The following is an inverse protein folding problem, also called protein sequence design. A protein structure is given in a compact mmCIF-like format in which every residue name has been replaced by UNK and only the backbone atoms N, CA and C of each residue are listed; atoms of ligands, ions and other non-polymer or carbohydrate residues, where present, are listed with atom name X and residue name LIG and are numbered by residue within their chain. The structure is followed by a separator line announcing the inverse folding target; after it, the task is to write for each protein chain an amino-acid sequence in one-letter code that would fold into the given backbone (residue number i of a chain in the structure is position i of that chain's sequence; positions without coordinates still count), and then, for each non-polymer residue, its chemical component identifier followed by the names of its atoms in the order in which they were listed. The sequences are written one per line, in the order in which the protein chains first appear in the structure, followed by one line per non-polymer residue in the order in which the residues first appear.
data_IF_703251796215
#
_entry.id   IF_703251796215
#
_cell.length_a   1.000
_cell.length_b   1.000
_cell.length_c   1.000
_cell.angle_alpha   90.00
_cell.angle_beta   90.00
_cell.angle_gamma   90.00
#
_symmetry.space_group_name_H-M   'P 1'
#
loop_
_entity.id
_entity.type
_entity.pdbx_description
1 polymer ?
#
# COMPACT_ATOMS: atom_id res chain seq x y z
N UNK A 1 19.04 -10.26 8.97
CA UNK A 1 17.86 -9.65 9.62
C UNK A 1 17.39 -8.28 9.54
N UNK A 2 16.54 -8.07 10.05
CA UNK A 2 16.01 -6.49 9.76
C UNK A 2 14.88 -6.80 11.39
N UNK A 3 15.15 -5.60 12.15
CA UNK A 3 14.54 -5.55 13.25
C UNK A 3 14.21 -4.03 13.12
N UNK A 4 12.46 -3.91 13.25
CA UNK A 4 12.25 -2.64 13.68
C UNK A 4 11.20 -2.77 14.74
N UNK A 5 10.93 -1.45 15.46
CA UNK A 5 9.75 -1.05 16.19
C UNK A 5 9.52 0.11 16.39
N UNK A 6 8.06 0.05 17.21
CA UNK A 6 7.13 1.45 17.15
C UNK A 6 6.76 1.39 18.30
N UNK A 7 6.40 2.67 19.07
CA UNK A 7 6.25 2.60 20.35
C UNK A 7 5.28 4.07 19.91
N UNK A 8 4.18 4.36 20.55
CA UNK A 8 3.41 5.52 20.33
C UNK A 8 2.98 5.85 21.78
N UNK A 9 2.77 6.98 22.89
CA UNK A 9 2.17 7.44 23.79
C UNK A 9 1.06 8.45 23.33
N UNK A 10 -0.23 8.14 23.65
CA UNK A 10 -1.39 9.26 22.76
C UNK A 10 -1.48 10.24 24.08
N UNK A 11 -1.33 9.84 25.08
CA UNK A 11 -1.62 11.09 26.26
C UNK A 11 -0.38 10.80 27.60
N UNK A 12 -0.43 11.72 28.50
CA UNK A 12 0.52 11.68 29.57
C UNK A 12 -0.30 12.11 30.72
N UNK A 13 -1.20 12.25 30.65
CA UNK A 13 -2.33 13.44 31.52
C UNK A 13 -2.57 12.65 32.81
N UNK A 14 -2.17 11.30 33.21
CA UNK A 14 -1.68 10.32 34.46
C UNK A 14 -0.89 9.55 34.53
N UNK A 15 0.38 10.05 33.80
CA UNK A 15 1.44 9.17 34.19
C UNK A 15 1.92 9.40 35.62
N UNK A 16 2.39 8.34 35.98
CA UNK A 16 2.49 6.73 35.43
C UNK A 16 1.30 5.70 35.64
N UNK A 17 0.09 5.97 35.99
CA UNK A 17 -0.94 5.04 35.76
C UNK A 17 -1.61 5.78 34.50
N UNK A 18 -1.26 5.26 33.57
CA UNK A 18 -1.46 5.78 32.31
C UNK A 18 -2.67 4.41 32.25
N UNK A 19 -4.08 4.63 31.55
CA UNK A 19 -5.16 4.07 31.27
C UNK A 19 -4.71 2.91 30.23
N UNK A 20 -5.35 2.07 29.62
CA UNK A 20 -5.46 1.05 28.57
C UNK A 20 -5.25 1.75 27.49
N UNK A 21 -6.03 2.35 26.86
CA UNK A 21 -5.93 3.85 26.08
C UNK A 21 -4.63 4.56 25.27
N UNK A 22 -3.86 4.91 26.50
CA UNK A 22 -2.49 6.06 26.46
C UNK A 22 -1.88 5.03 25.45
N UNK A 23 -1.79 3.95 25.31
CA UNK A 23 -0.67 3.35 24.56
C UNK A 23 -0.79 2.36 23.45
N UNK A 24 -0.04 2.80 22.61
CA UNK A 24 -0.09 2.12 20.85
C UNK A 24 1.62 1.41 20.53
N UNK A 25 1.62 0.27 20.17
CA UNK A 25 2.80 -0.06 19.94
C UNK A 25 3.07 -1.45 19.01
N UNK A 26 4.52 -1.63 18.16
CA UNK A 26 4.52 -2.59 17.85
C UNK A 26 6.31 -3.22 17.51
N UNK A 27 6.50 -3.94 17.18
CA UNK A 27 7.40 -4.54 17.49
C UNK A 27 7.47 -5.81 15.90
N UNK A 28 8.37 -5.35 15.11
CA UNK A 28 8.23 -6.49 13.85
C UNK A 28 9.75 -6.75 13.01
N UNK A 29 9.90 -7.88 13.19
CA UNK A 29 11.46 -8.51 12.75
C UNK A 29 10.99 -9.02 11.22
N UNK A 30 12.30 -9.36 10.70
CA UNK A 30 12.22 -9.26 9.02
C UNK A 30 13.68 -10.11 8.67
N UNK A 31 13.02 -11.66 8.72
CA UNK A 31 14.22 -12.41 8.33
C UNK A 31 14.10 -12.54 6.19
N UNK A 32 14.71 -12.16 5.69
CA UNK A 32 15.28 -12.99 4.55
C UNK A 32 15.65 -14.13 4.68
N UNK A 33 15.13 -15.05 3.31
CA UNK A 33 15.22 -16.52 3.83
C UNK A 33 16.05 -16.81 2.04
N UNK A 34 16.21 -17.75 1.72
CA UNK A 34 16.72 -18.66 0.64
C UNK A 34 15.73 -18.06 -0.60
N UNK A 35 15.95 -18.12 -1.64
CA UNK A 35 14.76 -17.70 -2.85
C UNK A 35 14.07 -17.14 -3.20
N UNK A 36 14.45 -15.44 -2.21
CA UNK A 36 13.51 -14.71 -2.43
C UNK A 36 12.72 -14.69 -1.11
N UNK A 37 12.30 -15.58 -0.79
CA UNK A 37 11.08 -15.73 0.35
C UNK A 37 11.34 -14.68 1.58
N UNK A 38 10.55 -13.82 2.45
CA UNK A 38 10.19 -13.52 3.41
C UNK A 38 9.83 -13.88 4.45
N UNK A 39 10.19 -14.24 5.49
CA UNK A 39 9.04 -14.05 6.51
C UNK A 39 9.36 -12.56 7.85
N UNK A 40 7.90 -12.55 8.01
CA UNK A 40 8.20 -11.16 9.25
C UNK A 40 7.00 -11.56 10.33
N UNK A 41 7.81 -11.77 11.56
CA UNK A 41 7.39 -11.71 12.62
C UNK A 41 6.61 -10.37 13.22
N UNK A 42 5.34 -10.53 13.64
CA UNK A 42 5.03 -8.90 14.17
C UNK A 42 4.29 -8.72 15.93
N UNK A 43 4.64 -8.69 16.60
CA UNK A 43 3.92 -8.05 17.83
C UNK A 43 3.00 -6.85 18.22
N UNK A 44 1.58 -6.51 18.06
CA UNK A 44 1.42 -5.48 17.87
C UNK A 44 0.04 -5.20 19.15
N UNK A 45 0.22 -4.19 19.90
CA UNK A 45 -0.45 -3.56 20.87
C UNK A 45 -1.46 -2.92 20.27
N UNK A 46 -2.75 -2.71 20.21
CA UNK A 46 -3.68 -1.45 19.90
C UNK A 46 -3.48 -1.16 18.55
N UNK A 47 -3.32 -1.47 17.70
CA UNK A 47 -2.76 -1.29 16.45
C UNK A 47 -3.97 -0.77 15.79
N UNK A 48 -4.04 0.54 14.84
CA UNK A 48 -5.28 0.63 13.86
C UNK A 48 -5.15 0.56 12.68
N UNK A 49 -6.26 -0.10 12.49
CA UNK A 49 -6.29 -0.40 10.82
C UNK A 49 -7.34 0.56 10.07
N UNK A 50 -7.40 0.93 9.00
CA UNK A 50 -8.53 1.28 8.33
C UNK A 50 -8.91 0.60 7.50
N UNK A 51 -10.24 -0.08 7.92
CA UNK A 51 -10.69 -1.22 6.47
C UNK A 51 -12.08 -0.38 5.81
N UNK A 52 -11.39 0.29 4.67
CA UNK A 52 -12.45 1.02 3.42
C UNK A 52 -13.43 1.75 4.52
N UNK A 53 -14.88 1.42 4.00
CA UNK A 53 -16.11 2.26 4.29
C UNK A 53 -16.23 1.92 5.81
N UNK A 54 -15.74 0.78 6.22
CA UNK A 54 -15.81 0.60 7.84
C UNK A 54 -15.62 1.44 8.89
N UNK A 55 -14.03 2.38 8.21
CA UNK A 55 -13.12 3.37 8.57
C UNK A 55 -12.16 2.56 9.17
N UNK A 56 -11.69 2.89 10.36
CA UNK A 56 -10.81 2.67 11.70
C UNK A 56 -11.37 2.06 12.64
N UNK A 57 -10.74 0.78 12.55
CA UNK A 57 -10.58 -0.38 13.67
C UNK A 57 -9.57 -0.71 14.41
N UNK A 58 -9.65 -1.16 15.47
CA UNK A 58 -8.96 -1.29 16.70
C UNK A 58 -8.50 -2.81 16.33
N UNK A 59 -7.11 -3.32 16.58
CA UNK A 59 -7.32 -4.50 17.37
C UNK A 59 -6.81 -4.25 17.98
N UNK A 60 -6.95 -5.11 19.15
CA UNK A 60 -6.72 -4.87 20.70
C UNK A 60 -4.90 -5.58 20.55
N UNK A 61 -4.84 -7.11 20.36
CA UNK A 61 -3.34 -7.15 20.37
C UNK A 61 -3.89 -8.60 19.35
N UNK A 62 -2.20 -8.44 18.34
CA UNK A 62 -1.52 -9.41 17.40
C UNK A 62 -0.57 -10.03 18.01
N UNK A 63 -0.40 -11.46 17.51
CA UNK A 63 0.98 -12.13 17.78
C UNK A 63 0.96 -12.78 16.43
N UNK A 64 2.12 -12.68 15.49
CA UNK A 64 1.60 -13.57 14.26
C UNK A 64 3.06 -13.55 13.30
N UNK A 65 2.96 -14.35 12.23
CA UNK A 65 4.32 -14.66 10.90
C UNK A 65 3.37 -14.87 9.85
N UNK A 66 4.20 -14.25 8.24
CA UNK A 66 3.49 -13.89 7.40
C UNK A 66 4.75 -14.48 6.69
N UNK A 67 4.78 -15.41 5.81
CA UNK A 67 5.74 -15.65 5.34
C UNK A 67 5.51 -15.13 3.37
N UNK A 68 6.28 -14.57 2.85
CA UNK A 68 5.87 -14.01 1.71
C UNK A 68 6.76 -14.56 0.62
N UNK A 69 5.99 -14.65 -0.71
CA UNK A 69 7.06 -15.28 -1.96
C UNK A 69 7.68 -14.24 -2.37
N UNK A 70 8.53 -14.21 -3.24
CA UNK A 70 9.33 -13.22 -4.65
C UNK A 70 8.13 -13.27 -5.44
N UNK A 71 8.14 -12.41 -6.25
CA UNK A 71 7.25 -12.21 -7.18
C UNK A 71 7.88 -13.19 -8.43
N UNK A 72 6.78 -14.01 -8.87
CA UNK A 72 7.27 -15.42 -9.60
C UNK A 72 6.90 -14.31 -11.27
N UNK A 73 7.90 -13.86 -12.18
CA UNK A 73 7.15 -13.74 -13.14
C UNK A 73 6.87 -14.71 -14.58
N UNK A 74 5.48 -14.63 -14.90
CA UNK A 74 4.76 -15.57 -15.55
C UNK A 74 4.75 -15.16 -17.27
N UNK A 75 5.51 -14.14 -17.98
CA UNK A 75 5.69 -13.57 -19.14
C UNK A 75 6.68 -12.24 -19.22
N UNK A 76 7.32 -11.86 -20.81
CA UNK A 76 8.64 -11.04 -20.41
C UNK A 76 7.37 -9.63 -20.39
N UNK A 77 6.02 -9.87 -20.82
CA UNK A 77 5.27 -8.70 -20.68
C UNK A 77 5.05 -7.98 -19.06
N UNK A 78 5.77 -8.56 -18.10
CA UNK A 78 5.47 -8.35 -16.66
C UNK A 78 4.64 -8.89 -16.11
N UNK A 79 3.64 -9.46 -16.57
CA UNK A 79 2.83 -10.24 -15.61
C UNK A 79 3.15 -11.27 -14.95
N UNK A 80 3.20 -11.00 -13.19
CA UNK A 80 4.12 -11.57 -12.10
C UNK A 80 2.26 -12.39 -11.38
N UNK A 81 2.91 -13.57 -10.13
CA UNK A 81 2.09 -14.09 -9.50
C UNK A 81 3.28 -13.71 -8.59
N UNK A 82 2.42 -13.48 -7.48
CA UNK A 82 2.98 -13.75 -5.81
C UNK A 82 2.02 -14.30 -5.05
N UNK A 83 2.28 -14.92 -3.67
CA UNK A 83 1.50 -15.55 -2.55
C UNK A 83 2.32 -15.12 -1.25
N UNK A 84 1.09 -15.11 -0.21
CA UNK A 84 1.80 -15.13 1.34
C UNK A 84 0.62 -15.71 1.88
N UNK A 85 1.41 -16.65 2.82
CA UNK A 85 0.75 -17.44 4.26
C UNK A 85 1.26 -16.26 5.28
N UNK A 86 -0.01 -16.45 6.56
CA UNK A 86 -0.24 -16.16 7.48
C UNK A 86 -0.11 -17.08 8.56
N UNK A 87 -0.12 -16.89 10.05
CA UNK A 87 -0.45 -17.20 10.89
C UNK A 87 -1.16 -15.94 12.45
N UNK A 88 -1.79 -15.50 12.62
CA UNK A 88 -1.98 -14.55 13.70
C UNK A 88 -2.59 -15.64 14.81
N UNK A 89 -2.44 -14.93 16.13
CA UNK A 89 -2.91 -15.28 17.30
C UNK A 89 -3.80 -13.15 17.68
N UNK A 90 -4.85 -13.23 17.06
CA UNK A 90 -5.84 -11.96 17.32
C UNK A 90 -6.17 -11.63 18.76
N UNK A 91 -6.12 -10.45 19.24
CA UNK A 91 -7.65 -10.52 20.15
C UNK A 91 -8.22 -8.90 19.61
N UNK A 92 -9.63 -8.46 19.44
CA UNK A 92 -10.05 -7.44 18.45
C UNK A 92 -11.60 -7.81 19.12
N UNK A 93 -12.23 -6.61 19.06
CA UNK A 93 -13.90 -6.82 19.04
C UNK A 93 -14.64 -7.63 17.85
N UNK A 94 -15.41 -8.38 18.37
CA UNK A 94 -16.08 -9.33 17.71
C UNK A 94 -17.76 -8.85 17.96
N UNK A 95 -18.74 -8.90 16.81
CA UNK A 95 -20.28 -8.74 17.58
C UNK A 95 -21.08 -10.10 17.07
N UNK A 96 -20.02 -11.20 17.28
CA UNK A 96 -20.69 -12.34 16.85
C UNK A 96 -21.46 -13.16 18.62
N UNK A 97 -22.58 -13.01 18.74
CA UNK A 97 -22.90 -13.07 20.31
C UNK A 97 -22.34 -14.68 20.72
N UNK A 98 -22.65 -15.48 19.78
CA UNK A 98 -22.16 -17.08 20.14
C UNK A 98 -20.62 -16.85 20.61
N UNK A 99 -19.64 -16.58 20.27
CA UNK A 99 -18.57 -16.12 20.70
C UNK A 99 -18.34 -15.36 22.11
N UNK A 100 -19.16 -14.52 22.29
CA UNK A 100 -19.09 -13.76 23.63
C UNK A 100 -19.81 -14.18 24.77
N UNK A 101 -19.20 -14.01 25.91
CA UNK A 101 -19.82 -14.37 27.37
C UNK A 101 -21.25 -13.71 27.45
N UNK A 102 -21.98 -14.02 28.32
CA UNK A 102 -23.50 -13.50 28.73
C UNK A 102 -23.54 -12.49 29.54
N UNK A 103 -21.89 -12.70 30.17
CA UNK A 103 -21.72 -11.32 31.25
C UNK A 103 -20.34 -10.63 30.80
N UNK A 104 -20.06 -10.03 30.33
CA UNK A 104 -18.89 -9.32 29.73
C UNK A 104 -18.56 -7.90 29.83
N UNK A 105 -17.08 -7.34 30.18
CA UNK A 105 -17.13 -5.98 30.27
C UNK A 105 -16.84 -4.96 28.75
N UNK A 106 -16.23 -5.86 27.86
CA UNK A 106 -15.87 -5.73 26.59
C UNK A 106 -16.07 -6.95 25.73
N UNK A 107 -16.29 -6.75 24.56
CA UNK A 107 -16.91 -7.62 23.12
C UNK A 107 -15.77 -8.41 22.75
N UNK A 108 -14.41 -8.25 23.42
CA UNK A 108 -12.88 -8.94 23.01
C UNK A 108 -13.08 -10.68 22.47
N UNK A 109 -12.78 -10.92 21.82
CA UNK A 109 -12.80 -12.18 21.89
C UNK A 109 -11.28 -12.13 21.41
N UNK A 110 -10.26 -13.66 21.41
CA UNK A 110 -9.17 -13.92 21.02
C UNK A 110 -9.28 -15.31 20.04
N UNK A 111 -9.14 -15.36 19.19
CA UNK A 111 -9.14 -16.30 17.73
C UNK A 111 -7.61 -16.37 17.22
N UNK A 112 -7.04 -17.34 17.02
CA UNK A 112 -5.90 -17.91 16.31
C UNK A 112 -6.83 -17.56 14.31
N UNK A 113 -5.71 -17.17 13.31
CA UNK A 113 -6.41 -16.54 12.14
C UNK A 113 -4.46 -17.29 11.60
N UNK A 114 -5.50 -17.63 9.91
CA UNK A 114 -4.75 -18.57 9.23
C UNK A 114 -4.97 -18.17 7.89
N UNK A 115 -4.48 -17.05 7.32
CA UNK A 115 -4.53 -16.72 5.78
C UNK A 115 -3.87 -17.05 5.20
N UNK A 116 -4.28 -17.75 3.61
CA UNK A 116 -3.34 -17.32 2.43
C UNK A 116 -3.97 -16.45 1.20
N UNK A 117 -3.02 -15.81 0.90
CA UNK A 117 -3.37 -14.84 -0.07
C UNK A 117 -2.39 -14.97 -1.54
N UNK A 118 -3.28 -15.01 -3.17
CA UNK A 118 -2.63 -15.36 -3.76
C UNK A 118 -2.63 -14.09 -4.96
N UNK A 119 -1.89 -13.57 -5.56
CA UNK A 119 -2.24 -12.11 -6.45
C UNK A 119 -1.53 -12.33 -7.54
N UNK A 120 -2.32 -12.20 -8.41
CA UNK A 120 -2.15 -12.28 -9.90
C UNK A 120 -2.31 -10.49 -10.74
N UNK A 121 -0.96 -10.12 -11.08
CA UNK A 121 -1.04 -8.68 -11.82
C UNK A 121 -0.59 -9.15 -13.26
N UNK A 122 -1.17 -9.08 -14.19
CA UNK A 122 -1.40 -8.79 -15.96
C UNK A 122 -0.99 -7.72 -16.25
N UNK A 123 -0.12 -6.97 -16.33
CA UNK A 123 -0.39 -5.80 -17.35
C UNK A 123 -0.50 -5.91 -18.94
N UNK A 124 -1.29 -5.09 -19.48
CA UNK A 124 -1.19 -5.53 -21.28
C UNK A 124 -0.42 -3.63 -21.97
N UNK A 125 0.40 -3.77 -22.41
CA UNK A 125 0.77 -2.54 -22.94
C UNK A 125 0.42 -2.29 -24.24
N UNK A 126 -0.86 -1.09 -23.99
CA UNK A 126 -1.86 -0.49 -25.25
C UNK A 126 -0.56 0.07 -26.23
N UNK A 127 0.15 1.17 -25.79
CA UNK A 127 1.04 1.94 -26.35
C UNK A 127 2.03 2.32 -25.80
N UNK A 128 3.03 3.26 -26.65
CA UNK A 128 4.46 3.30 -25.41
C UNK A 128 5.40 4.58 -26.65
N UNK A 129 5.16 5.60 -26.13
CA UNK A 129 6.33 6.87 -26.54
C UNK A 129 7.60 6.15 -26.49
N UNK A 130 8.55 7.34 -26.81
CA UNK A 130 9.66 8.15 -26.62
C UNK A 130 9.76 8.57 -25.77
N UNK A 131 10.83 8.71 -24.70
CA UNK A 131 11.46 9.22 -23.86
C UNK A 131 12.20 10.53 -24.29
N UNK A 132 12.12 11.84 -23.69
CA UNK A 132 13.11 12.63 -24.59
C UNK A 132 14.71 12.52 -24.19
N UNK A 133 15.43 13.25 -24.77
CA UNK A 133 16.87 12.24 -24.31
C UNK A 133 17.52 12.97 -22.63
N UNK A 134 18.36 12.51 -21.87
CA UNK A 134 18.55 12.43 -20.51
C UNK A 134 19.34 13.75 -20.44
N UNK A 135 18.67 14.95 -21.12
CA UNK A 135 19.94 16.03 -21.08
C UNK A 135 19.10 17.07 -19.75
N UNK A 136 19.73 18.26 -19.28
CA UNK A 136 19.21 19.45 -18.28
C UNK A 136 17.95 19.92 -18.64
N UNK A 137 18.19 19.96 -20.39
CA UNK A 137 17.13 20.89 -20.72
C UNK A 137 16.39 20.01 -21.08
N UNK A 138 16.30 19.08 -21.29
CA UNK A 138 14.87 18.05 -22.05
C UNK A 138 14.63 16.57 -20.97
N UNK A 139 14.60 15.71 -21.13
CA UNK A 139 13.92 14.55 -19.92
C UNK A 139 14.65 14.60 -18.72
N UNK A 140 15.61 15.42 -18.50
CA UNK A 140 15.64 15.52 -16.94
C UNK A 140 15.84 16.87 -16.54
N UNK A 141 15.23 17.63 -16.85
CA UNK A 141 14.49 18.97 -16.14
C UNK A 141 14.19 19.15 -15.15
N UNK A 142 12.78 18.04 -15.01
CA UNK A 142 12.49 18.15 -14.07
C UNK A 142 12.23 17.14 -12.89
N UNK A 143 12.52 15.65 -13.86
CA UNK A 143 13.15 14.19 -12.88
C UNK A 143 14.16 13.90 -13.16
N UNK A 144 14.55 12.85 -12.28
CA UNK A 144 16.02 12.42 -12.35
C UNK A 144 15.93 11.46 -13.63
N UNK A 145 14.75 10.98 -14.33
CA UNK A 145 14.88 10.24 -15.52
C UNK A 145 13.58 10.37 -16.29
N UNK A 146 14.03 10.29 -17.37
CA UNK A 146 12.93 10.91 -18.49
C UNK A 146 11.66 10.13 -18.41
N UNK A 147 10.36 10.76 -18.70
CA UNK A 147 9.33 10.47 -18.70
C UNK A 147 9.22 9.87 -19.76
N UNK A 148 8.45 8.35 -19.91
CA UNK A 148 7.75 7.99 -21.11
C UNK A 148 6.48 7.50 -21.77
N UNK A 149 5.78 8.61 -22.46
CA UNK A 149 4.20 8.26 -22.67
C UNK A 149 4.26 6.81 -22.56
N UNK A 150 3.28 6.31 -22.20
CA UNK A 150 2.62 4.89 -22.34
C UNK A 150 0.74 5.18 -21.88
N UNK A 151 0.26 4.14 -22.77
CA UNK A 151 -1.13 3.50 -21.96
C UNK A 151 -1.13 2.39 -22.06
N UNK A 152 -1.58 1.47 -20.95
CA UNK A 152 -1.61 0.01 -21.04
C UNK A 152 -2.91 -0.32 -19.72
N UNK A 153 -3.32 -1.13 -20.18
CA UNK A 153 -4.36 -2.09 -19.77
C UNK A 153 -3.86 -2.79 -18.35
N UNK A 154 -4.25 -3.13 -17.26
CA UNK A 154 -4.00 -3.74 -16.02
C UNK A 154 -4.98 -4.71 -15.52
N UNK A 155 -4.90 -6.06 -15.31
CA UNK A 155 -6.18 -6.80 -14.59
C UNK A 155 -5.23 -7.51 -13.29
N UNK A 156 -5.90 -7.19 -12.54
CA UNK A 156 -4.77 -7.49 -10.82
C UNK A 156 -5.97 -8.25 -10.33
N UNK A 157 -5.99 -9.68 -9.77
CA UNK A 157 -6.66 -10.65 -9.33
C UNK A 157 -5.71 -11.12 -7.92
N UNK A 158 -7.00 -10.91 -7.09
CA UNK A 158 -6.06 -11.36 -5.50
C UNK A 158 -7.63 -12.30 -4.89
N UNK A 159 -6.45 -13.70 -4.75
CA UNK A 159 -7.57 -14.93 -3.88
C UNK A 159 -7.34 -14.73 -2.01
N UNK A 160 -8.02 -14.76 -1.95
CA UNK A 160 -7.81 -14.62 -0.05
C UNK A 160 -8.59 -16.02 0.45
N UNK A 161 -7.98 -16.55 1.49
CA UNK A 161 -9.08 -17.44 2.32
C UNK A 161 -8.41 -16.72 3.85
N UNK A 162 -9.43 -16.81 4.56
CA UNK A 162 -9.21 -16.64 5.68
C UNK A 162 -10.15 -17.40 7.37
N UNK A 163 -9.29 -18.19 7.32
CA UNK A 163 -9.66 -19.24 8.67
C UNK A 163 -9.16 -18.98 10.12
N UNK A 164 -10.63 -19.25 11.19
CA UNK A 164 -10.49 -18.66 12.42
C UNK A 164 -10.54 -19.99 13.36
N UNK A 165 -10.21 -20.33 14.67
CA UNK A 165 -10.01 -21.12 15.26
C UNK A 165 -11.62 -21.37 15.89
N UNK A 166 -12.23 -20.76 15.79
CA UNK A 166 -13.85 -21.38 16.20
C UNK A 166 -14.65 -21.37 15.14
N UNK A 167 -14.31 -22.17 13.71
CA UNK A 167 -15.08 -22.85 12.66
C UNK A 167 -15.32 -21.63 11.54
N UNK A 168 -15.41 -19.77 11.66
CA UNK A 168 -15.27 -19.12 10.83
C UNK A 168 -14.38 -19.07 9.93
N UNK A 169 -14.85 -18.79 9.10
CA UNK A 169 -13.96 -18.44 7.41
C UNK A 169 -14.39 -17.32 6.46
N UNK A 170 -13.78 -16.71 5.93
CA UNK A 170 -14.02 -15.71 4.85
C UNK A 170 -12.94 -15.85 3.85
N UNK A 171 -13.30 -16.51 2.52
CA UNK A 171 -12.93 -16.60 1.47
C UNK A 171 -13.31 -15.75 0.28
N UNK A 172 -12.29 -15.00 -0.77
CA UNK A 172 -12.94 -14.07 -1.17
C UNK A 172 -11.75 -13.88 -2.62
N UNK A 173 -12.56 -13.76 -4.02
CA UNK A 173 -11.52 -13.52 -5.41
C UNK A 173 -12.34 -11.50 -5.50
N UNK A 174 -11.16 -11.31 -5.23
CA UNK A 174 -11.29 -9.73 -5.73
C UNK A 174 -10.23 -9.17 -7.23
N UNK A 175 -11.26 -8.88 -8.29
CA UNK A 175 -11.04 -8.82 -9.50
C UNK A 175 -10.53 -7.57 -10.15
N UNK A 176 -9.58 -6.48 -10.00
CA UNK A 176 -9.50 -5.34 -10.83
C UNK A 176 -9.40 -5.55 -12.07
N UNK A 177 -10.10 -4.61 -12.99
CA UNK A 177 -9.58 -4.21 -14.19
C UNK A 177 -9.52 -2.76 -14.74
N UNK A 178 -8.53 -2.49 -15.32
CA UNK A 178 -8.52 -0.83 -15.69
C UNK A 178 -7.82 -0.42 -16.69
N UNK A 179 -7.42 1.05 -17.00
CA UNK A 179 -6.55 1.43 -17.83
C UNK A 179 -5.80 2.29 -16.50
N UNK A 180 -4.89 2.72 -16.88
CA UNK A 180 -3.44 3.40 -16.88
C UNK A 180 -2.57 3.89 -17.50
N UNK A 181 -1.80 5.36 -17.17
CA UNK A 181 -1.40 5.65 -18.23
C UNK A 181 -0.30 7.29 -17.63
N UNK A 182 0.56 7.62 -18.66
CA UNK A 182 0.63 8.92 -18.71
C UNK A 182 1.06 9.26 -20.03
N UNK A 183 0.79 11.15 -20.06
CA UNK A 183 1.35 11.42 -21.53
C UNK A 183 2.00 12.44 -21.06
N UNK A 184 2.61 12.90 -22.05
CA UNK A 184 3.61 13.95 -22.05
C UNK A 184 5.27 13.31 -21.27
N UNK A 185 6.16 14.51 -21.63
CA UNK A 185 7.19 14.11 -20.91
C UNK A 185 8.26 15.17 -19.53
N UNK A 186 6.95 15.82 -19.31
CA UNK A 186 6.85 16.87 -17.60
C UNK A 186 8.60 17.55 -17.75
N UNK A 187 8.69 18.05 -19.53
CA UNK A 187 10.00 18.57 -19.48
C UNK A 187 9.31 20.56 -20.15
N UNK A 188 8.48 20.74 -20.59
CA UNK A 188 7.68 21.39 -21.02
C UNK A 188 7.60 22.52 -19.35
N UNK A 189 6.74 23.87 -19.72
CA UNK A 189 6.80 24.73 -18.24
C UNK A 189 5.16 24.78 -18.21
N UNK A 190 4.68 23.77 -19.31
CA UNK A 190 3.14 24.18 -18.92
C UNK A 190 2.32 22.81 -19.97
N UNK A 191 1.51 22.09 -18.77
CA UNK A 191 0.37 21.40 -19.68
C UNK A 191 1.04 20.18 -19.93
N UNK A 192 2.55 19.60 -19.65
CA UNK A 192 2.96 18.68 -20.75
C UNK A 192 3.53 17.34 -19.83
N UNK A 193 2.24 17.46 -19.13
CA UNK A 193 2.75 15.84 -18.25
C UNK A 193 0.96 15.56 -17.25
N UNK A 194 0.33 14.26 -17.98
CA UNK A 194 -0.84 13.80 -17.23
C UNK A 194 -0.43 12.51 -17.11
N UNK A 195 -0.55 12.09 -15.87
CA UNK A 195 -0.96 10.93 -15.11
C UNK A 195 -2.08 10.67 -15.02
N UNK A 196 -2.61 9.45 -15.44
CA UNK A 196 -4.12 8.93 -15.15
C UNK A 196 -4.06 7.24 -15.10
N UNK A 197 -5.16 7.22 -13.78
CA UNK A 197 -5.54 5.72 -13.91
C UNK A 197 -7.10 5.65 -13.30
N UNK A 198 -7.72 4.50 -14.10
CA UNK A 198 -9.27 4.56 -13.28
C UNK A 198 -9.77 2.67 -13.87
N UNK A 199 -9.93 2.08 -12.07
CA UNK A 199 -10.13 0.80 -12.18
C UNK A 199 -11.40 0.26 -11.83
N UNK A 200 -11.99 -0.52 -12.20
CA UNK A 200 -13.45 -1.16 -11.57
C UNK A 200 -12.73 -2.28 -10.97
N UNK A 201 -12.99 -2.43 -9.85
CA UNK A 201 -12.94 -3.73 -8.51
C UNK A 201 -14.41 -4.46 -8.06
N UNK A 202 -14.32 -6.19 -8.46
CA UNK A 202 -15.29 -6.54 -8.42
C UNK A 202 -14.77 -7.62 -7.45
N UNK A 203 -15.43 -8.11 -6.75
CA UNK A 203 -15.17 -8.88 -5.25
C UNK A 203 -16.35 -10.26 -5.14
N UNK A 204 -15.88 -11.66 -5.19
CA UNK A 204 -16.44 -12.11 -4.75
C UNK A 204 -16.56 -12.80 -3.80
N UNK A 205 -17.12 -12.94 -2.12
CA UNK A 205 -17.55 -12.96 -1.08
C UNK A 205 -18.43 -14.58 -0.98
N UNK A 206 -17.15 -15.14 -0.07
CA UNK A 206 -17.73 -15.85 0.39
C UNK A 206 -17.40 -16.47 2.11
N UNK A 207 -18.24 -16.71 2.96
CA UNK A 207 -17.99 -16.36 4.91
C UNK A 207 -18.11 -14.88 4.77
N UNK A 208 -18.03 -14.56 6.52
CA UNK A 208 -17.88 -13.70 6.49
C UNK A 208 -16.92 -13.85 7.91
N UNK A 209 -15.92 -12.83 8.13
CA UNK A 209 -15.45 -12.54 9.23
C UNK A 209 -15.71 -12.40 10.82
N UNK A 210 -15.18 -13.12 11.90
CA UNK A 210 -15.37 -12.70 13.40
C UNK A 210 -15.50 -11.57 13.75
N UNK A 211 -14.36 -10.82 12.94
CA UNK A 211 -13.62 -9.38 13.53
C UNK A 211 -14.06 -8.24 12.10
N UNK A 212 -14.63 -7.18 12.70
CA UNK A 212 -14.99 -6.08 12.05
C UNK A 212 -13.84 -5.34 11.51
N UNK A 213 -12.67 -5.87 11.88
CA UNK A 213 -11.55 -4.92 11.38
C UNK A 213 -11.09 -5.84 9.75
N UNK A 214 -11.72 -6.82 9.32
CA UNK A 214 -11.56 -7.85 8.56
C UNK A 214 -12.63 -8.35 8.01
N UNK A 215 -13.58 -7.71 7.79
CA UNK A 215 -15.21 -8.02 6.97
C UNK A 215 -14.78 -7.13 5.81
N UNK A 216 -14.77 -8.23 4.92
CA UNK A 216 -15.14 -7.39 3.82
C UNK A 216 -16.15 -6.90 3.03
N UNK A 217 -16.69 -5.25 3.03
CA UNK A 217 -17.57 -5.04 2.72
C UNK A 217 -17.37 -4.73 1.65
N UNK A 218 -16.72 -4.17 1.16
CA UNK A 218 -16.31 -2.95 -0.16
C UNK A 218 -16.03 -4.43 -1.69
N UNK A 219 -17.45 -4.33 -1.91
CA UNK A 219 -17.30 -5.49 -2.80
C UNK A 219 -17.57 -5.08 -4.44
N UNK A 220 -17.75 -3.70 -4.93
CA UNK A 220 -17.55 -2.83 -5.58
C UNK A 220 -17.09 -1.81 -5.81
N UNK A 221 -15.65 -1.39 -6.34
CA UNK A 221 -15.02 0.08 -6.38
C UNK A 221 -14.81 0.64 -7.07
N UNK A 222 -14.49 1.99 -7.78
CA UNK A 222 -14.36 1.92 -8.39
C UNK A 222 -13.12 3.37 -7.75
N UNK A 223 -12.06 3.23 -8.85
CA UNK A 223 -10.81 3.91 -8.18
C UNK A 223 -10.13 4.55 -9.58
N UNK A 224 -10.14 5.82 -9.28
CA UNK A 224 -9.53 6.82 -10.28
C UNK A 224 -8.14 7.69 -9.74
N UNK A 225 -7.47 8.00 -10.74
CA UNK A 225 -6.87 9.04 -10.19
C UNK A 225 -6.28 9.79 -11.61
N UNK A 226 -5.85 11.23 -11.31
CA UNK A 226 -5.50 12.20 -12.23
C UNK A 226 -4.67 12.70 -11.53
N UNK A 227 -3.11 12.76 -12.17
CA UNK A 227 -1.96 13.93 -11.99
C UNK A 227 -1.80 14.67 -13.21
N UNK A 228 -1.62 16.06 -12.95
CA UNK A 228 -1.34 17.01 -13.65
C UNK A 228 -0.29 17.70 -13.56
N UNK A 229 0.76 18.34 -14.51
CA UNK A 229 1.36 19.15 -14.17
C UNK A 229 0.71 20.64 -14.63
N UNK A 230 0.92 21.31 -13.71
CA UNK A 230 0.06 22.96 -13.53
C UNK A 230 1.07 23.61 -14.28
N UNK A 231 2.55 23.91 -13.81
CA UNK A 231 3.90 24.73 -14.23
C UNK A 231 5.12 24.14 -13.83
N UNK A 232 5.71 24.37 -14.85
CA UNK A 232 7.08 23.90 -14.17
C UNK A 232 7.51 22.52 -13.68
N UNK A 233 8.03 22.96 -12.77
CA UNK A 233 8.17 21.45 -11.81
C UNK A 233 6.99 21.38 -10.95
N UNK A 234 5.62 21.93 -10.79
CA UNK A 234 4.37 21.52 -10.15
C UNK A 234 3.65 20.26 -10.97
N UNK A 235 2.97 19.61 -9.99
CA UNK A 235 1.89 18.71 -10.39
C UNK A 235 0.54 18.83 -9.04
N UNK A 236 -0.04 19.03 -9.90
CA UNK A 236 -1.16 18.52 -8.63
C UNK A 236 -2.02 17.05 -9.43
N UNK A 237 -2.00 16.42 -7.84
CA UNK A 237 -2.85 15.35 -8.01
C UNK A 237 -4.03 14.77 -6.94
N UNK A 238 -5.04 14.13 -7.51
CA UNK A 238 -6.48 13.59 -6.98
C UNK A 238 -6.28 11.90 -7.28
N UNK A 239 -6.49 11.12 -6.56
CA UNK A 239 -7.09 10.31 -6.51
C UNK A 239 -8.38 9.90 -5.31
N UNK A 240 -9.61 9.32 -6.13
CA UNK A 240 -10.10 8.75 -5.62
C UNK A 240 -10.60 7.23 -5.44
N UNK A 241 -11.30 7.01 -4.43
CA UNK A 241 -11.96 5.23 -4.57
C UNK A 241 -13.52 5.55 -4.10
N UNK A 242 -14.06 4.67 -4.54
CA UNK A 242 -15.90 4.98 -3.93
C UNK A 242 -16.27 3.95 -4.00
N UNK A 243 -17.09 3.26 -2.96
CA UNK A 243 -17.92 1.89 -3.22
C UNK A 243 -19.72 2.36 -3.95
N UNK A 244 -19.55 1.51 -4.89
CA UNK A 244 -20.67 1.98 -5.78
C UNK A 244 -21.79 1.24 -5.61
N UNK A 245 -22.23 0.80 -4.61
CA UNK A 245 -23.18 -0.09 -3.52
C UNK A 245 -23.73 1.08 -2.56
N UNK A 246 -23.11 1.61 -1.96
CA UNK A 246 -23.11 2.43 -1.02
C UNK A 246 -23.14 4.75 -1.20
N UNK A 247 -22.46 4.51 -2.37
CA UNK A 247 -21.41 5.82 -2.35
C UNK A 247 -20.28 6.38 -1.89
N UNK A 248 -19.99 5.58 -0.36
CA UNK A 248 -19.16 6.19 0.47
C UNK A 248 -17.49 6.32 -0.16
N UNK A 249 -17.02 7.09 -0.13
CA UNK A 249 -15.79 7.00 -0.32
C UNK A 249 -14.44 6.14 0.76
N UNK A 250 -13.54 5.25 -0.09
CA UNK A 250 -12.46 4.58 0.42
C UNK A 250 -11.84 5.14 0.73
N UNK A 251 -11.24 6.13 -0.33
CA UNK A 251 -10.07 7.10 -0.55
C UNK A 251 -10.21 8.24 -1.15
N UNK A 252 -10.02 9.34 -0.70
CA UNK A 252 -9.63 10.87 -1.59
C UNK A 252 -8.05 10.86 -1.19
N UNK A 253 -7.43 11.42 -1.88
CA UNK A 253 -6.09 11.86 -1.74
C UNK A 253 -5.51 13.08 -2.81
N UNK A 254 -5.44 13.92 -2.25
CA UNK A 254 -4.92 15.35 -2.55
C UNK A 254 -3.31 14.62 -2.88
N UNK A 255 -2.58 15.58 -4.18
CA UNK A 255 -1.34 15.55 -3.70
C UNK A 255 -0.64 16.84 -4.53
N UNK A 256 0.22 17.44 -4.03
CA UNK A 256 1.24 18.27 -4.22
C UNK A 256 1.94 18.00 -4.58
N UNK A 257 3.04 18.25 -5.45
CA UNK A 257 4.26 18.01 -5.50
C UNK A 257 4.83 19.00 -5.83
N UNK A 258 6.29 19.40 -5.91
CA UNK A 258 7.21 20.61 -6.52
C UNK A 258 8.44 19.69 -7.16
N UNK A 259 8.71 19.21 -8.42
CA UNK A 259 9.53 18.33 -8.43
C UNK A 259 10.84 19.18 -9.27
N UNK A 260 11.93 18.69 -9.06
CA UNK A 260 13.24 18.76 -9.88
C UNK A 260 13.98 17.54 -9.41
N UNK A 261 15.07 17.47 -10.23
CA UNK A 261 15.64 16.28 -10.75
C UNK A 261 16.31 16.21 -9.55
N UNK A 262 17.71 16.77 -8.86
CA UNK A 262 18.17 16.31 -7.66
C UNK A 262 17.26 16.49 -6.18
N UNK A 263 16.05 16.88 -6.49
CA UNK A 263 15.29 17.21 -5.05
C UNK A 263 13.44 17.28 -5.66
N UNK A 264 12.69 16.99 -4.80
CA UNK A 264 10.85 16.91 -4.67
C UNK A 264 10.69 17.39 -3.46
N UNK A 265 9.44 18.13 -3.07
CA UNK A 265 9.12 17.93 -2.01
C UNK A 265 7.33 18.01 -2.30
N UNK A 266 6.89 16.47 -1.75
CA UNK A 266 5.47 16.00 -1.92
C UNK A 266 4.27 16.33 -0.68
N UNK A 267 3.35 17.19 -0.69
CA UNK A 267 2.51 17.11 -0.17
C UNK A 267 1.12 16.39 -0.37
N UNK A 268 0.81 15.23 0.50
CA UNK A 268 -0.51 14.75 0.41
C UNK A 268 -0.88 14.77 1.51
N UNK A 269 -2.43 14.77 1.17
CA UNK A 269 -3.69 15.11 2.19
C UNK A 269 -4.78 13.76 1.67
N UNK A 270 -5.18 12.77 2.85
CA UNK A 270 -6.66 12.08 2.41
C UNK A 270 -7.58 12.62 3.50
N UNK A 271 -8.28 12.84 3.40
CA UNK A 271 -9.86 13.68 4.52
C UNK A 271 -10.19 12.22 4.86
N UNK A 272 -10.66 11.58 4.36
CA UNK A 272 -11.24 9.95 4.61
C UNK A 272 -10.70 9.52 5.55
N UNK A 273 -9.51 9.14 5.15
CA UNK A 273 -8.54 8.57 6.45
C UNK A 273 -7.16 10.00 7.62
N UNK A 274 -8.00 10.84 7.18
CA UNK A 274 -7.42 11.81 8.28
C UNK A 274 -6.15 11.89 8.60
N UNK A 275 -5.35 11.57 7.66
CA UNK A 275 -4.13 11.71 7.15
C UNK A 275 -3.32 12.51 6.66
N UNK A 276 -2.16 13.24 6.85
CA UNK A 276 -0.83 14.36 5.89
C UNK A 276 0.32 13.71 6.40
N UNK A 277 0.79 14.16 5.01
CA UNK A 277 2.46 13.73 5.15
C UNK A 277 3.17 15.06 4.24
N UNK A 278 4.28 15.33 4.34
CA UNK A 278 5.13 15.95 3.65
C UNK A 278 6.07 15.01 3.41
N UNK A 279 6.66 14.97 2.06
CA UNK A 279 7.98 13.50 1.75
C UNK A 279 8.50 14.45 0.85
N UNK A 280 10.22 14.19 1.57
CA UNK A 280 11.14 15.26 0.85
C UNK A 280 11.98 14.18 0.24
N UNK A 281 12.07 14.40 -1.18
CA UNK A 281 12.72 13.38 -1.78
C UNK A 281 13.99 13.95 -2.05
N UNK A 282 15.28 13.82 -2.31
CA UNK A 282 16.64 13.51 -2.57
C UNK A 282 17.18 13.00 -3.12
N UNK A 283 17.57 13.07 -4.51
CA UNK A 283 18.12 12.81 -5.87
C UNK A 283 19.88 12.80 -6.22
N UNK A 284 20.03 12.26 -6.57
CA UNK A 284 21.58 12.58 -7.00
C UNK A 284 21.82 13.65 -7.76
N UNK A 285 22.53 14.27 -7.81
CA UNK A 285 23.22 15.54 -7.87
C UNK A 285 24.05 15.50 -9.00
N UNK A 286 24.96 14.27 -9.56
CA UNK A 286 25.54 14.12 -10.83
C UNK A 286 24.97 14.04 -11.79
N UNK A 287 25.34 14.97 -12.73
CA UNK A 287 24.51 14.61 -14.56
C UNK A 287 24.81 13.82 -15.59
N UNK A 288 25.53 13.08 -15.31
CA UNK A 288 25.99 11.36 -15.79
C UNK A 288 25.34 10.85 -15.38
N UNK A 289 23.94 10.52 -16.05
CA UNK A 289 23.05 8.92 -15.37
C UNK A 289 24.11 8.01 -15.18
N UNK A 290 24.05 7.89 -13.18
CA UNK A 290 25.33 7.04 -13.17
C UNK A 290 24.02 5.39 -13.65
N UNK A 291 25.27 4.62 -14.49
CA UNK A 291 25.09 3.59 -15.04
C UNK A 291 25.66 2.39 -13.96
N UNK A 292 25.37 2.52 -12.59
CA UNK A 292 25.88 1.49 -11.25
C UNK A 292 24.51 1.25 -10.34
N UNK A 293 23.94 0.26 -10.14
CA UNK A 293 22.81 -0.08 -8.75
C UNK A 293 24.17 -0.19 -7.59
N UNK A 294 25.16 -0.48 -7.66
CA UNK A 294 25.63 -0.73 -6.26
C UNK A 294 26.22 0.71 -5.38
N UNK A 295 25.64 1.66 -4.56
CA UNK A 295 25.84 2.00 -4.09
C UNK A 295 27.13 1.23 -2.67
N UNK A 296 28.47 1.21 -2.81
CA UNK A 296 28.75 0.78 -1.53
C UNK A 296 29.88 -0.30 -1.93
N UNK A 297 30.77 -0.31 -3.04
CA UNK A 297 31.34 -1.21 -3.14
C UNK A 297 33.41 -0.02 -3.19
N UNK A 298 34.03 -0.84 -2.35
CA UNK A 298 35.48 -0.13 -2.18
C UNK A 298 36.25 0.29 -3.70
N UNK A 299 36.74 1.36 -3.77
CA UNK A 299 37.39 1.26 -5.17
C UNK A 299 38.69 0.31 -5.22
N UNK A 300 38.49 -0.60 -6.02
CA UNK A 300 40.16 -1.14 -6.07
C UNK A 300 41.37 -0.48 -6.96
N UNK A 301 42.32 -0.62 -5.55
CA UNK A 301 43.33 0.68 -6.48
C UNK A 301 43.92 -0.74 -6.93
N UNK A 302 44.23 -0.59 -8.36
CA UNK A 302 45.10 -1.32 -9.22
C UNK A 302 46.52 -0.50 -8.80
N UNK A 303 47.35 -1.91 -8.62
CA UNK A 303 49.33 -1.75 -9.00
C UNK A 303 48.82 -2.58 -9.96
#
# INVERSE_FOLDING_TARGET
TQLSGFLSINTLENFPDLNEKALRGSIRVRQQLGAGFALNGEYSYRNRLFNGTLGYRTIWSSLGTVLTSPKIALNDQGATFSFQTSYQSVTADSDRPELLKLNRLNNRVSLDRYEALGTLIYPVLLWRGEGLPATATEGLRYTPKPVIPFVQLALITRGVTTKYSQNYSQSYLSTSVGVQGQLGHFSKDFLDYTGFSLFYTQVILDGQSPFLFDRLVDQRVLSMGLVQQIYGGFRAGIESAVNLDNGLSLNNELTLEYSRRSYGVILRINPVRRIGSINLRISDFNWIGTPDPYFGSTPKTEN
#
